data_IF_487649146210
#
_entry.id   IF_487649146210
#
_cell.length_a   1.000
_cell.length_b   1.000
_cell.length_c   1.000
_cell.angle_alpha   90.00
_cell.angle_beta   90.00
_cell.angle_gamma   90.00
#
_symmetry.space_group_name_H-M   'P 1'
#
loop_
_entity.id
_entity.type
_entity.pdbx_description
1 polymer ?
#
# COMPACT_ATOMS: atom_id res chain seq x y z
N UNK A 1 43.17 36.90 -40.32
CA UNK A 1 43.87 36.63 -39.57
C UNK A 1 43.30 36.59 -38.35
N UNK A 2 41.74 36.42 -37.87
CA UNK A 2 41.12 35.83 -36.09
C UNK A 2 40.29 36.71 -35.56
N UNK A 3 39.21 36.84 -35.64
CA UNK A 3 38.18 35.77 -35.66
C UNK A 3 37.12 36.58 -34.14
N UNK A 4 35.69 36.97 -34.20
CA UNK A 4 35.36 36.98 -33.62
C UNK A 4 35.16 36.34 -32.37
N UNK A 5 34.77 36.73 -30.88
CA UNK A 5 34.68 35.85 -29.95
C UNK A 5 33.34 36.10 -29.69
N UNK A 6 32.15 34.74 -29.25
CA UNK A 6 31.27 34.32 -29.33
C UNK A 6 31.36 33.78 -27.92
N UNK A 7 31.15 34.18 -26.41
CA UNK A 7 30.85 32.83 -25.49
C UNK A 7 29.15 32.22 -25.21
N UNK A 8 29.27 31.23 -25.28
CA UNK A 8 28.18 30.07 -25.21
C UNK A 8 27.77 29.94 -23.95
N UNK A 9 26.61 30.23 -22.41
CA UNK A 9 26.65 29.84 -21.24
C UNK A 9 26.32 28.25 -21.53
N UNK A 10 26.89 27.28 -21.10
CA UNK A 10 26.68 25.90 -20.71
C UNK A 10 26.49 25.59 -19.04
N UNK A 11 24.86 25.83 -19.41
CA UNK A 11 25.10 24.05 -18.04
C UNK A 11 25.19 24.27 -16.69
N UNK A 12 24.19 24.44 -16.19
CA UNK A 12 23.58 24.58 -14.66
C UNK A 12 24.16 22.99 -14.33
N UNK A 13 24.74 22.82 -13.41
CA UNK A 13 24.94 21.02 -13.07
C UNK A 13 23.99 20.79 -11.60
N UNK A 14 22.96 20.18 -12.85
CA UNK A 14 21.94 19.54 -11.24
C UNK A 14 22.70 18.99 -10.43
N UNK A 15 22.68 19.37 -9.38
CA UNK A 15 22.76 18.25 -8.11
C UNK A 15 21.53 17.13 -7.90
N UNK A 16 21.78 15.99 -7.26
CA UNK A 16 20.95 15.26 -7.14
C UNK A 16 19.96 15.40 -6.44
N UNK A 17 18.54 15.57 -6.92
CA UNK A 17 17.31 15.70 -6.38
C UNK A 17 17.56 14.92 -5.23
N UNK A 18 17.28 15.18 -3.53
CA UNK A 18 16.82 14.60 -2.94
C UNK A 18 14.89 13.99 -3.07
N UNK A 19 14.88 12.72 -2.43
CA UNK A 19 13.82 12.60 -2.27
C UNK A 19 12.50 13.59 -1.68
N UNK A 20 11.80 13.74 -2.27
CA UNK A 20 11.35 14.63 -1.71
C UNK A 20 10.33 14.21 -0.41
N UNK A 21 10.27 14.87 0.75
CA UNK A 21 8.86 14.62 1.87
C UNK A 21 7.73 14.56 1.40
N UNK A 22 6.98 13.18 1.69
CA UNK A 22 6.29 12.95 1.10
C UNK A 22 4.81 14.24 2.12
N UNK A 23 4.52 14.71 0.81
CA UNK A 23 3.31 15.87 1.25
C UNK A 23 2.13 15.60 1.49
N UNK A 24 1.48 16.20 2.76
CA UNK A 24 0.22 15.94 3.05
C UNK A 24 -1.10 16.18 2.22
N UNK A 25 -1.74 14.83 2.14
CA UNK A 25 -2.71 14.39 1.19
C UNK A 25 -3.85 15.23 0.90
N UNK A 26 -4.08 16.63 1.44
CA UNK A 26 -5.09 17.65 1.44
C UNK A 26 -4.93 18.49 0.26
N UNK A 27 -4.18 18.27 -0.72
CA UNK A 27 -4.61 19.21 -1.95
C UNK A 27 -4.35 18.70 -3.64
N UNK A 28 -5.31 18.08 -3.73
CA UNK A 28 -5.19 17.87 -5.51
C UNK A 28 -4.98 16.33 -6.07
N UNK A 29 -5.24 15.32 -5.61
CA UNK A 29 -5.50 14.03 -5.92
C UNK A 29 -6.94 13.84 -6.44
N UNK A 30 -7.32 13.50 -7.61
CA UNK A 30 -9.21 13.11 -7.60
C UNK A 30 -9.13 11.81 -7.12
N UNK A 31 -8.26 10.85 -7.25
CA UNK A 31 -8.34 9.31 -7.29
C UNK A 31 -6.63 9.00 -6.71
N UNK A 32 -6.76 8.00 -5.47
CA UNK A 32 -5.88 7.09 -5.38
C UNK A 32 -6.29 6.33 -5.37
N UNK A 33 -5.20 4.87 -5.72
CA UNK A 33 -5.46 3.70 -6.17
C UNK A 33 -4.72 2.29 -5.35
N UNK A 34 -4.93 1.77 -4.66
CA UNK A 34 -4.15 0.81 -4.14
C UNK A 34 -4.63 -0.57 -4.81
N UNK A 35 -3.63 -1.48 -4.74
CA UNK A 35 -3.71 -2.78 -4.81
C UNK A 35 -2.56 -3.58 -3.75
N UNK A 36 -3.71 -4.03 -3.08
CA UNK A 36 -3.55 -5.38 -2.00
C UNK A 36 -3.34 -6.84 -2.75
N UNK A 37 -2.52 -7.29 -2.69
CA UNK A 37 -2.25 -8.86 -3.50
C UNK A 37 -0.97 -9.30 -2.51
N UNK A 38 -1.43 -11.13 -2.80
CA UNK A 38 -0.32 -12.23 -1.74
C UNK A 38 -1.25 -13.35 -2.64
N UNK A 39 -1.67 -14.31 -1.60
CA UNK A 39 -2.15 -15.48 -2.26
C UNK A 39 -2.97 -15.89 -1.34
N UNK A 40 -3.86 -16.98 -2.12
CA UNK A 40 -5.04 -16.89 -1.56
C UNK A 40 -5.45 -17.66 0.16
N UNK A 41 -6.57 -17.31 0.74
CA UNK A 41 -6.17 -17.51 2.15
C UNK A 41 -5.60 -16.23 2.97
N UNK A 42 -4.91 -15.19 2.23
CA UNK A 42 -4.01 -14.54 3.31
C UNK A 42 -5.51 -13.35 3.69
N UNK A 43 -6.04 -13.20 3.61
CA UNK A 43 -7.56 -12.60 3.83
C UNK A 43 -7.62 -10.63 3.07
N UNK A 44 -6.69 -10.65 1.52
CA UNK A 44 -6.58 -9.91 1.00
C UNK A 44 -8.14 -8.79 0.39
N UNK A 45 -9.10 -9.78 0.01
CA UNK A 45 -10.28 -9.24 -0.30
C UNK A 45 -11.01 -8.82 0.62
N UNK A 46 -11.06 -8.98 2.07
CA UNK A 46 -11.18 -8.97 3.19
C UNK A 46 -10.82 -7.40 3.45
N UNK A 47 -9.28 -7.65 3.86
CA UNK A 47 -8.64 -6.60 4.10
C UNK A 47 -8.89 -5.16 3.22
N UNK A 48 -9.47 -5.59 1.75
CA UNK A 48 -9.53 -4.43 0.97
C UNK A 48 -11.65 -3.89 1.15
N UNK A 49 -12.19 -4.99 1.84
CA UNK A 49 -13.29 -4.38 2.09
C UNK A 49 -13.32 -2.97 3.00
N UNK A 50 -12.29 -3.42 4.49
CA UNK A 50 -12.19 -3.02 5.41
C UNK A 50 -11.84 -1.51 5.67
N UNK A 51 -10.53 -1.48 4.10
CA UNK A 51 -10.30 -0.57 3.99
C UNK A 51 -10.98 0.58 3.38
N UNK A 52 -11.93 -0.35 2.83
CA UNK A 52 -12.91 0.82 1.44
C UNK A 52 -14.36 1.30 2.65
N UNK A 53 -14.87 0.47 3.52
CA UNK A 53 -15.99 0.69 4.77
C UNK A 53 -15.09 1.91 5.22
N UNK A 54 -13.70 1.62 6.35
CA UNK A 54 -12.78 3.17 6.63
C UNK A 54 -13.26 4.13 5.88
N UNK A 55 -13.24 4.21 4.73
CA UNK A 55 -12.97 5.56 3.81
C UNK A 55 -14.33 5.94 3.58
N UNK A 56 -15.33 5.08 3.78
CA UNK A 56 -16.28 5.56 2.85
C UNK A 56 -17.32 5.98 4.25
N UNK A 57 -16.81 5.64 5.76
CA UNK A 57 -16.83 6.29 6.57
C UNK A 57 -16.36 7.75 6.82
N UNK A 58 -15.29 8.08 6.30
CA UNK A 58 -14.82 9.15 6.15
C UNK A 58 -15.82 10.16 4.95
N UNK A 59 -16.09 9.84 4.50
CA UNK A 59 -17.58 10.69 3.39
C UNK A 59 -16.87 10.55 2.03
N UNK A 60 -15.86 9.43 1.90
CA UNK A 60 -15.22 9.67 0.39
C UNK A 60 -15.48 8.15 -0.31
N UNK A 61 -16.15 8.21 -1.50
CA UNK A 61 -15.85 7.07 -2.74
C UNK A 61 -14.72 6.07 -2.54
N UNK A 62 -15.11 5.08 -2.96
CA UNK A 62 -14.44 3.74 -3.00
C UNK A 62 -15.06 2.99 -3.94
N UNK A 63 -14.29 1.77 -5.20
CA UNK A 63 -14.94 0.79 -5.60
C UNK A 63 -14.00 0.07 -5.47
N UNK A 64 -14.29 -1.40 -5.47
CA UNK A 64 -13.17 -2.46 -4.98
C UNK A 64 -13.61 -3.30 -6.36
N UNK A 65 -12.25 -3.64 -6.52
CA UNK A 65 -12.52 -4.69 -7.57
C UNK A 65 -11.08 -6.04 -6.83
N UNK A 66 -11.41 -7.07 -7.76
CA UNK A 66 -11.12 -8.37 -6.94
C UNK A 66 -10.36 -9.42 -8.07
N UNK A 67 -9.38 -10.13 -8.24
CA UNK A 67 -8.84 -11.33 -8.61
C UNK A 67 -8.43 -12.26 -7.85
N UNK A 68 -8.75 -13.17 -8.56
CA UNK A 68 -7.43 -14.60 -7.73
C UNK A 68 -8.04 -15.48 -8.83
N UNK A 69 -7.03 -16.73 -8.47
CA UNK A 69 -6.92 -17.55 -9.52
C UNK A 69 -7.43 -18.73 -8.81
N UNK A 70 -8.40 -19.68 -9.36
CA UNK A 70 -8.85 -20.52 -8.86
C UNK A 70 -8.01 -22.10 -8.67
N UNK A 71 -6.87 -21.94 -8.21
CA UNK A 71 -6.50 -22.93 -7.46
C UNK A 71 -6.25 -23.77 -6.40
N UNK A 72 -6.67 -24.96 -6.51
CA UNK A 72 -6.58 -25.72 -4.93
C UNK A 72 -5.57 -25.80 -4.13
N UNK A 73 -4.58 -25.17 -4.12
CA UNK A 73 -3.20 -25.06 -3.18
C UNK A 73 -3.36 -23.30 -3.04
N UNK A 74 -3.74 -22.10 -3.31
CA UNK A 74 -3.58 -21.03 -2.95
C UNK A 74 -2.63 -20.31 -3.96
N UNK A 75 -3.59 -19.81 -4.95
CA UNK A 75 -3.03 -18.93 -6.20
C UNK A 75 -3.06 -17.96 -5.93
N UNK A 76 -2.63 -16.52 -6.64
CA UNK A 76 -2.54 -15.44 -6.59
C UNK A 76 -4.12 -14.71 -5.78
N UNK A 77 -4.14 -13.73 -5.00
CA UNK A 77 -5.25 -13.09 -4.41
C UNK A 77 -5.09 -11.70 -4.60
N UNK A 78 -6.03 -11.17 -5.00
CA UNK A 78 -5.84 -9.61 -5.19
C UNK A 78 -6.72 -9.16 -4.75
N UNK A 79 -6.97 -7.50 -4.43
CA UNK A 79 -7.66 -6.58 -4.05
C UNK A 79 -7.12 -5.36 -4.06
N UNK A 80 -8.22 -4.70 -5.06
CA UNK A 80 -8.16 -3.33 -6.02
C UNK A 80 -8.99 -2.30 -5.06
N UNK A 81 -8.71 -0.99 -5.04
CA UNK A 81 -8.98 -0.16 -4.58
C UNK A 81 -9.26 0.73 -5.16
N UNK A 82 -10.10 1.64 -5.90
CA UNK A 82 -9.70 3.22 -6.67
C UNK A 82 -10.65 4.33 -5.33
N UNK A 83 -10.52 4.87 -4.75
CA UNK A 83 -10.79 6.12 -3.76
C UNK A 83 -10.58 7.28 -4.73
N UNK A 84 -11.87 7.95 -4.29
CA UNK A 84 -11.97 8.70 -4.54
C UNK A 84 -12.83 10.34 -4.19
N UNK A 85 -12.94 11.69 -3.94
CA UNK A 85 -13.70 12.70 -3.52
C UNK A 85 -14.97 12.73 -3.68
N UNK A 86 -15.18 12.36 -5.17
CA UNK A 86 -16.44 12.37 -6.18
C UNK A 86 -16.95 10.66 -6.09
N UNK A 87 -17.92 10.36 -7.22
CA UNK A 87 -18.49 9.63 -7.36
C UNK A 87 -16.76 8.54 -8.24
N UNK A 88 -16.78 7.49 -8.13
CA UNK A 88 -15.91 6.56 -9.08
C UNK A 88 -16.94 6.15 -10.34
N UNK A 89 -16.27 6.79 -11.06
CA UNK A 89 -16.17 6.76 -12.85
C UNK A 89 -15.60 5.09 -13.24
N UNK A 90 -15.06 4.81 -12.53
CA UNK A 90 -14.00 3.71 -13.13
C UNK A 90 -13.62 2.59 -12.20
N UNK A 91 -14.09 1.72 -12.19
CA UNK A 91 -13.78 0.83 -10.99
C UNK A 91 -11.98 -0.38 -10.63
N UNK A 92 -11.69 0.07 -11.85
CA UNK A 92 -10.17 -0.80 -11.64
C UNK A 92 -9.26 0.22 -11.99
N UNK A 93 -8.01 -0.25 -11.14
CA UNK A 93 -6.90 0.52 -11.56
C UNK A 93 -6.00 1.01 -12.42
N UNK A 94 -5.85 1.75 -12.90
CA UNK A 94 -4.79 1.92 -14.26
C UNK A 94 -3.42 2.71 -13.60
N UNK A 95 -3.14 3.24 -12.32
CA UNK A 95 -1.98 4.01 -11.68
C UNK A 95 -1.90 3.47 -10.94
N UNK A 96 -0.70 2.43 -10.07
CA UNK A 96 -1.23 2.61 -8.28
C UNK A 96 -0.55 3.45 -7.87
N UNK A 97 -0.60 4.06 -6.81
CA UNK A 97 -0.58 4.89 -6.33
C UNK A 97 0.64 4.17 -4.50
N UNK A 98 -0.48 2.98 -4.13
CA UNK A 98 -0.14 2.56 -3.54
C UNK A 98 -0.19 0.70 -3.72
N UNK A 99 1.09 -0.12 -3.56
CA UNK A 99 1.47 -1.32 -3.95
C UNK A 99 1.40 -1.97 -2.57
N UNK A 100 0.82 -2.88 -1.80
CA UNK A 100 1.07 -4.26 -0.49
C UNK A 100 1.37 -5.44 -1.36
N UNK A 101 2.13 -6.31 -1.01
CA UNK A 101 2.46 -7.61 -1.11
C UNK A 101 2.85 -8.33 -0.20
N UNK A 102 2.21 -9.22 0.11
CA UNK A 102 2.27 -9.97 1.52
C UNK A 102 3.00 -11.57 1.05
N UNK A 103 3.09 -11.33 -0.58
CA UNK A 103 3.72 -13.15 -0.81
C UNK A 103 4.18 -12.84 -2.40
N UNK A 104 5.72 -13.43 -2.37
CA UNK A 104 6.38 -13.12 -3.77
C UNK A 104 5.58 -13.52 -4.81
N UNK A 105 4.68 -14.71 -4.96
CA UNK A 105 4.01 -15.05 -5.98
C UNK A 105 3.06 -14.16 -6.95
N UNK A 106 2.73 -13.18 -5.78
CA UNK A 106 1.80 -12.07 -6.48
C UNK A 106 2.78 -10.83 -7.16
N UNK A 107 3.97 -10.92 -6.84
CA UNK A 107 4.67 -9.85 -7.70
C UNK A 107 4.91 -9.49 -9.08
N UNK A 108 4.68 -11.28 -9.63
CA UNK A 108 4.13 -10.82 -11.11
C UNK A 108 2.57 -10.01 -11.53
N UNK A 109 3.38 -9.09 -12.40
CA UNK A 109 2.05 -8.11 -12.82
C UNK A 109 2.14 -6.96 -12.15
N UNK A 110 2.58 -6.78 -11.25
CA UNK A 110 2.41 -5.29 -10.76
C UNK A 110 3.22 -4.55 -11.60
N UNK A 111 4.35 -4.76 -11.86
CA UNK A 111 5.25 -3.68 -12.42
C UNK A 111 4.82 -3.05 -13.21
N UNK A 112 3.62 -3.07 -13.85
CA UNK A 112 3.45 -2.70 -15.00
C UNK A 112 2.19 -1.23 -14.55
N UNK A 113 1.59 -1.35 -13.64
CA UNK A 113 1.15 -0.20 -13.12
C UNK A 113 1.64 0.57 -11.94
N UNK A 114 3.02 0.41 -11.81
CA UNK A 114 3.96 1.42 -11.07
C UNK A 114 4.43 2.37 -11.56
N UNK A 115 4.62 3.29 -11.04
CA UNK A 115 4.94 4.71 -11.24
C UNK A 115 6.13 5.35 -10.82
N UNK A 116 7.01 6.21 -10.88
CA UNK A 116 8.00 6.82 -10.18
C UNK A 116 7.34 6.87 -8.81
N UNK A 117 6.22 7.73 -8.37
CA UNK A 117 5.28 7.75 -7.42
C UNK A 117 4.57 7.19 -6.91
N UNK A 118 4.93 5.69 -7.31
CA UNK A 118 4.25 4.71 -6.40
C UNK A 118 4.60 4.61 -4.60
N UNK A 119 4.12 3.97 -4.28
CA UNK A 119 4.22 3.41 -2.46
C UNK A 119 4.62 2.52 -2.58
N UNK A 120 5.68 1.42 -2.50
CA UNK A 120 5.53 0.15 -2.36
C UNK A 120 5.73 -0.56 -0.67
N UNK A 121 5.12 -1.32 -0.49
CA UNK A 121 4.89 -2.06 1.04
C UNK A 121 5.25 -3.56 0.65
N UNK A 122 6.10 -3.64 1.07
CA UNK A 122 6.60 -5.42 0.97
C UNK A 122 6.43 -6.30 2.35
N UNK A 123 5.86 -7.28 2.43
CA UNK A 123 6.62 -8.48 3.29
C UNK A 123 8.02 -8.97 3.52
N UNK A 124 8.76 -8.66 4.50
CA UNK A 124 10.32 -8.59 3.94
C UNK A 124 10.81 -9.69 4.53
N UNK A 125 10.14 -11.60 4.91
CA UNK A 125 10.29 -12.55 5.20
C UNK A 125 9.64 -13.04 3.45
N UNK A 126 8.39 -12.92 3.43
CA UNK A 126 7.42 -13.48 2.07
C UNK A 126 7.41 -12.84 0.75
N UNK A 127 8.45 -11.92 0.66
CA UNK A 127 8.72 -11.48 -0.65
C UNK A 127 10.57 -11.26 -0.90
N UNK A 128 11.20 -12.22 -1.31
CA UNK A 128 12.98 -12.16 -1.02
C UNK A 128 13.43 -11.76 -2.71
N UNK A 129 12.53 -11.52 -3.87
CA UNK A 129 12.91 -11.05 -5.17
C UNK A 129 13.52 -9.42 -4.78
N UNK A 130 13.92 -9.29 -5.77
CA UNK A 130 15.05 -7.86 -5.80
C UNK A 130 14.24 -7.40 -7.56
N UNK A 131 13.29 -7.82 -7.82
CA UNK A 131 12.52 -6.86 -8.97
C UNK A 131 11.32 -5.69 -8.36
N UNK A 132 10.94 -5.13 -7.13
CA UNK A 132 10.53 -4.44 -6.94
C UNK A 132 11.65 -3.17 -6.31
N UNK A 133 13.18 -3.61 -6.58
CA UNK A 133 13.87 -2.86 -4.96
C UNK A 133 14.19 -1.37 -6.15
N UNK A 134 14.42 -1.59 -7.66
CA UNK A 134 14.30 -0.08 -7.87
C UNK A 134 13.72 0.64 -7.52
N UNK A 135 12.13 0.42 -7.14
CA UNK A 135 11.34 1.37 -7.05
C UNK A 135 11.31 1.28 -5.21
N UNK A 136 12.31 1.00 -4.56
CA UNK A 136 12.70 1.54 -3.53
C UNK A 136 11.50 1.14 -2.50
N UNK A 137 11.10 -0.15 -2.12
CA UNK A 137 10.20 -0.08 -1.22
C UNK A 137 10.48 -0.48 0.39
N UNK A 138 9.74 -0.42 0.67
CA UNK A 138 9.26 -0.68 2.25
C UNK A 138 9.28 -2.03 2.48
N UNK A 139 10.06 -2.28 3.39
CA UNK A 139 9.80 -4.07 3.52
C UNK A 139 9.52 -4.03 5.21
N UNK A 140 8.67 -4.50 5.51
CA UNK A 140 7.96 -4.76 7.01
C UNK A 140 7.96 -6.38 7.22
N UNK A 141 7.98 -6.92 8.58
CA UNK A 141 7.97 -8.13 8.86
C UNK A 141 6.17 -8.27 9.26
N UNK A 142 5.26 -7.95 8.35
CA UNK A 142 3.95 -8.38 8.76
C UNK A 142 3.58 -9.46 8.90
N UNK A 143 3.79 -10.79 8.20
CA UNK A 143 3.48 -12.00 8.39
C UNK A 143 4.21 -12.49 9.84
N UNK A 144 5.65 -12.20 9.83
CA UNK A 144 5.71 -12.30 11.34
C UNK A 144 5.24 -11.86 12.21
N UNK A 145 5.30 -11.00 12.55
CA UNK A 145 4.30 -10.00 13.13
C UNK A 145 3.40 -10.57 13.69
N UNK A 146 2.10 -10.84 12.62
CA UNK A 146 1.09 -11.66 13.12
C UNK A 146 1.29 -12.93 13.36
N UNK A 147 2.42 -13.52 13.15
CA UNK A 147 2.67 -14.79 13.90
C UNK A 147 2.97 -14.96 15.10
N UNK A 148 3.74 -13.76 15.84
CA UNK A 148 4.22 -13.26 17.22
C UNK A 148 2.94 -13.20 17.72
N UNK A 149 2.00 -12.67 17.34
CA UNK A 149 1.13 -12.11 17.58
C UNK A 149 -0.23 -13.09 18.06
N UNK A 150 0.33 -14.64 18.10
CA UNK A 150 -0.34 -15.69 18.24
C UNK A 150 -1.40 -15.87 17.05
N UNK A 151 -1.36 -15.28 15.66
CA UNK A 151 -2.67 -15.78 14.64
C UNK A 151 -1.84 -15.20 13.83
N UNK A 152 -1.30 -15.83 12.37
CA UNK A 152 -0.70 -15.60 11.87
C UNK A 152 -2.05 -15.10 10.32
N UNK A 153 -3.66 -15.33 10.57
CA UNK A 153 -4.55 -14.87 10.31
C UNK A 153 -4.56 -13.33 10.03
N UNK A 154 -4.05 -12.89 11.21
CA UNK A 154 -4.20 -11.21 11.40
C UNK A 154 -3.07 -10.46 10.31
N UNK A 155 -2.21 -11.13 9.34
CA UNK A 155 -1.08 -10.63 9.02
C UNK A 155 -1.77 -9.33 7.54
N UNK A 156 -2.77 -9.53 7.32
CA UNK A 156 -4.04 -8.45 6.78
C UNK A 156 -4.32 -7.44 7.41
N UNK A 157 -4.67 -7.43 8.75
CA UNK A 157 -4.47 -6.31 9.86
C UNK A 157 -3.32 -5.34 10.38
N UNK A 158 -2.12 -6.55 10.43
CA UNK A 158 -0.82 -5.52 10.64
C UNK A 158 -0.41 -5.22 9.19
N UNK A 159 -0.64 -5.31 7.98
CA UNK A 159 -0.61 -4.76 6.74
C UNK A 159 -1.59 -3.63 6.76
N UNK A 160 -2.49 -3.78 6.54
CA UNK A 160 -3.74 -2.74 6.68
C UNK A 160 -2.96 -1.33 7.47
N UNK A 161 -2.61 -1.54 9.12
CA UNK A 161 -2.16 -1.02 10.10
C UNK A 161 -1.22 -0.14 9.53
N UNK A 162 0.08 -0.76 8.75
CA UNK A 162 1.02 -0.61 8.58
C UNK A 162 0.84 0.78 7.49
N UNK A 163 0.05 -0.05 6.35
CA UNK A 163 -0.58 1.07 4.92
C UNK A 163 -1.05 2.12 5.23
N UNK A 164 -2.09 2.20 6.55
CA UNK A 164 -2.68 3.60 6.62
C UNK A 164 -2.02 4.43 7.48
N UNK A 165 -0.51 3.60 8.17
CA UNK A 165 0.20 4.91 9.15
C UNK A 165 1.30 5.37 8.00
N UNK A 166 1.34 4.70 6.49
CA UNK A 166 2.38 4.96 5.32
C UNK A 166 1.45 6.23 4.87
N UNK A 167 0.21 5.83 4.26
CA UNK A 167 -0.16 6.75 3.32
C UNK A 167 -1.07 7.59 4.00
N UNK A 168 -1.55 7.83 5.39
CA UNK A 168 -3.04 8.18 5.70
C UNK A 168 -3.94 8.73 4.99
N UNK A 169 -4.44 7.30 4.27
CA UNK A 169 -5.49 7.16 3.47
C UNK A 169 -6.89 7.39 4.38
N UNK A 170 -6.67 6.77 5.97
CA UNK A 170 -7.52 7.26 6.20
C UNK A 170 -7.58 6.86 8.11
N UNK A 171 -8.08 7.59 8.99
CA UNK A 171 -7.97 7.52 10.27
C UNK A 171 -8.13 5.89 10.64
N UNK A 172 -7.44 6.00 11.99
CA UNK A 172 -7.29 4.81 12.67
C UNK A 172 -8.55 4.15 13.33
N UNK A 173 -9.37 5.29 13.66
CA UNK A 173 -10.37 4.89 14.61
C UNK A 173 -11.06 4.53 13.55
N UNK A 174 -11.71 4.87 12.38
CA UNK A 174 -12.18 4.52 11.11
C UNK A 174 -11.88 3.57 10.65
N UNK A 175 -10.34 3.12 10.68
CA UNK A 175 -9.79 1.58 10.13
C UNK A 175 -10.73 0.56 11.41
N UNK A 176 -9.85 0.92 12.62
CA UNK A 176 -10.80 -0.16 13.81
C UNK A 176 -12.45 -0.28 14.14
N UNK A 177 -12.73 0.74 13.52
CA UNK A 177 -14.55 0.61 13.41
C UNK A 177 -15.32 -0.37 12.31
N UNK A 178 -14.53 -0.38 10.91
CA UNK A 178 -14.83 -1.09 9.83
C UNK A 178 -14.38 -2.71 10.40
N UNK A 179 -13.13 -2.30 11.30
CA UNK A 179 -12.79 -3.74 10.90
C UNK A 179 -13.83 -4.32 12.05
N UNK A 180 -13.73 -4.00 13.09
CA UNK A 180 -15.02 -4.59 14.21
C UNK A 180 -16.25 -4.85 13.23
N UNK A 181 -16.93 -4.65 12.37
CA UNK A 181 -18.02 -4.76 11.90
C UNK A 181 -17.48 -5.90 10.64
N UNK A 182 -16.95 -6.63 10.50
CA UNK A 182 -16.44 -7.69 9.59
C UNK A 182 -16.00 -8.73 10.23
N UNK A 183 -15.54 -8.36 11.08
CA UNK A 183 -14.26 -9.56 12.12
C UNK A 183 -15.62 -10.29 13.12
N UNK A 184 -15.29 -11.64 13.36
CA UNK A 184 -16.11 -12.25 14.35
C UNK A 184 -15.63 -12.14 15.79
N UNK A 185 -16.84 -11.58 16.46
CA UNK A 185 -16.35 -11.54 18.26
C UNK A 185 -15.28 -12.24 18.64
N UNK A 186 -14.70 -13.15 18.22
CA UNK A 186 -13.52 -13.53 18.90
C UNK A 186 -12.05 -13.33 18.69
N UNK A 187 -12.30 -12.75 17.51
CA UNK A 187 -10.85 -12.20 16.53
C UNK A 187 -10.63 -10.73 17.36
N UNK A 188 -11.49 -10.17 17.38
CA UNK A 188 -11.87 -8.38 17.40
C UNK A 188 -10.42 -7.61 18.30
N UNK A 189 -10.42 -8.43 19.38
CA UNK A 189 -9.04 -7.86 20.18
C UNK A 189 -7.78 -8.24 19.18
N UNK A 190 -7.40 -9.41 18.29
CA UNK A 190 -6.46 -9.45 18.34
C UNK A 190 -6.07 -9.05 17.07
N UNK A 191 -7.09 -8.82 16.19
CA UNK A 191 -7.28 -7.80 14.45
C UNK A 191 -7.08 -6.24 15.27
N UNK A 192 -7.63 -5.90 16.85
CA UNK A 192 -6.92 -4.33 16.87
C UNK A 192 -5.76 -4.28 17.27
N UNK A 193 -4.91 -5.39 18.19
CA UNK A 193 -3.70 -5.04 18.98
C UNK A 193 -2.77 -5.98 17.48
N UNK A 194 -3.21 -6.41 16.10
CA UNK A 194 -2.70 -6.11 14.70
C UNK A 194 -2.73 -5.06 14.22
N UNK A 195 -3.55 -4.34 13.80
CA UNK A 195 -3.68 -3.06 13.50
C UNK A 195 -2.77 -1.83 14.28
N UNK A 196 -2.80 -1.43 15.39
CA UNK A 196 -1.93 -0.50 16.11
C UNK A 196 -0.53 -1.06 16.07
N UNK A 197 0.12 -2.57 16.14
CA UNK A 197 1.14 -2.52 16.15
C UNK A 197 1.88 -2.84 14.50
N UNK A 198 0.75 -2.82 13.31
CA UNK A 198 0.63 -2.15 12.10
C UNK A 198 0.97 -0.90 11.81
N UNK A 199 0.49 -0.15 12.45
CA UNK A 199 0.66 1.40 12.64
C UNK A 199 1.65 1.73 13.08
N UNK A 200 2.30 0.77 14.30
CA UNK A 200 3.64 1.37 15.05
C UNK A 200 5.35 1.03 13.75
N UNK A 201 4.67 0.08 13.59
CA UNK A 201 6.00 -0.63 12.33
C UNK A 201 6.03 0.48 11.18
N UNK A 202 4.68 0.76 10.35
CA UNK A 202 4.78 1.93 9.41
C UNK A 202 5.26 3.08 9.75
N UNK A 203 4.96 3.57 10.77
CA UNK A 203 5.41 4.98 11.68
C UNK A 203 6.88 5.39 11.61
N UNK A 204 7.32 3.98 12.30
CA UNK A 204 8.90 4.03 12.78
C UNK A 204 9.60 3.68 11.05
N UNK A 205 8.64 3.29 9.61
CA UNK A 205 9.59 3.21 8.89
C UNK A 205 9.69 4.37 7.64
N UNK A 206 9.10 5.68 8.50
CA UNK A 206 9.00 6.65 8.12
C UNK A 206 10.10 8.00 8.75
N UNK A 207 11.09 7.48 9.55
CA UNK A 207 11.73 7.96 9.95
C UNK A 207 13.45 7.93 9.70
N UNK A 208 13.69 8.69 8.95
CA UNK A 208 14.95 8.87 8.90
C UNK A 208 16.28 8.02 9.52
N UNK A 209 16.98 6.86 8.95
CA UNK A 209 17.86 6.37 9.39
C UNK A 209 18.66 7.66 9.92
#
# INVERSE_FOLDING_TARGET
>A
MTTRSSARPTGNGSSPERPRPIQRLHQAMDSYEIRLCGTGGQGLILAGRILADAVVREGRWVAQSQAFEPLSRGGVSQADLVISSSMVDFPLVSDLDFLLVLDELAVAGTHELLTPASSILLDSERVATDVLDACRPIRLPLVETARTLGNLRAANMVALGALVALTDVCQRDSLEAAMLRVSPKGFQQINQRAIEVGCGLGAESKQPA
#
